data_IF_833955637557
#
_entry.id   IF_833955637557
#
_cell.length_a   1.000
_cell.length_b   1.000
_cell.length_c   1.000
_cell.angle_alpha   90.00
_cell.angle_beta   90.00
_cell.angle_gamma   90.00
#
_symmetry.space_group_name_H-M   'P 1'
#
loop_
_entity.id
_entity.type
_entity.pdbx_description
1 polymer ?
#
# COMPACT_ATOMS: atom_id res chain seq x y z
N UNK A 1 5.13 30.86 4.54
CA UNK A 1 3.88 29.98 4.96
C UNK A 1 2.85 31.19 3.93
N UNK A 2 2.29 30.30 3.33
CA UNK A 2 1.22 30.98 2.74
C UNK A 2 0.13 31.13 3.43
N UNK A 3 -0.34 32.07 3.85
CA UNK A 3 -1.83 32.47 4.20
C UNK A 3 -2.83 31.05 4.36
N UNK A 4 -2.89 30.32 4.89
CA UNK A 4 -4.36 29.62 4.27
C UNK A 4 -5.53 30.05 4.95
N UNK A 5 -6.05 30.90 3.65
CA UNK A 5 -7.22 31.62 4.12
C UNK A 5 -8.20 30.86 4.51
N UNK A 6 -8.98 31.21 5.88
CA UNK A 6 -10.31 30.34 6.01
C UNK A 6 -11.17 29.70 5.02
N UNK A 7 -11.36 28.90 4.80
CA UNK A 7 -12.22 27.88 4.06
C UNK A 7 -13.87 28.82 4.10
N UNK A 8 -14.51 29.54 2.90
CA UNK A 8 -15.89 30.16 3.39
C UNK A 8 -16.38 29.05 4.00
N UNK A 9 -17.77 29.26 4.84
CA UNK A 9 -18.53 28.10 5.55
C UNK A 9 -19.33 27.02 4.52
N UNK A 10 -19.18 27.63 3.36
CA UNK A 10 -20.48 27.30 2.17
C UNK A 10 -19.20 26.28 1.83
N UNK A 11 -18.26 26.16 1.20
CA UNK A 11 -17.56 25.01 1.03
C UNK A 11 -17.34 24.53 1.70
N UNK A 12 -17.16 24.61 3.31
CA UNK A 12 -17.07 23.58 4.25
C UNK A 12 -18.03 22.52 4.25
N UNK A 13 -19.30 22.86 4.13
CA UNK A 13 -20.96 22.44 3.65
C UNK A 13 -20.69 21.41 2.87
N UNK A 14 -20.25 21.75 1.78
CA UNK A 14 -20.19 20.93 0.65
C UNK A 14 -18.97 19.83 0.50
N UNK A 15 -17.82 20.40 1.23
CA UNK A 15 -16.81 18.96 1.39
C UNK A 15 -17.27 18.48 2.64
N UNK A 16 -17.97 18.38 3.16
CA UNK A 16 -18.63 17.47 4.11
C UNK A 16 -19.19 16.56 3.67
N UNK A 17 -20.58 17.18 2.71
CA UNK A 17 -21.56 16.44 2.29
C UNK A 17 -20.71 15.58 1.44
N UNK A 18 -19.51 16.15 0.76
CA UNK A 18 -19.26 14.67 -0.21
C UNK A 18 -18.53 13.91 0.10
N UNK A 19 -17.45 13.80 1.72
CA UNK A 19 -17.24 13.33 2.29
C UNK A 19 -18.44 12.16 2.60
N UNK A 20 -19.10 12.55 2.90
CA UNK A 20 -20.70 11.53 3.54
C UNK A 20 -20.87 10.77 2.59
N UNK A 21 -21.23 11.39 1.36
CA UNK A 21 -21.18 10.53 -0.02
C UNK A 21 -20.66 9.96 0.30
N UNK A 22 -18.93 9.51 0.28
CA UNK A 22 -18.34 8.97 -0.41
C UNK A 22 -18.00 7.61 0.71
N UNK A 23 -18.44 8.32 2.18
CA UNK A 23 -18.36 6.94 3.38
C UNK A 23 -19.73 6.26 3.56
N UNK A 24 -21.12 6.77 3.50
CA UNK A 24 -21.97 6.65 3.47
C UNK A 24 -22.41 4.59 2.70
N UNK A 25 -21.42 4.42 1.75
CA UNK A 25 -21.90 2.77 1.19
C UNK A 25 -20.65 1.96 2.21
N UNK A 26 -19.85 2.73 2.24
CA UNK A 26 -18.68 1.74 3.12
C UNK A 26 -18.84 1.41 4.69
N UNK A 27 -18.10 -0.04 4.98
CA UNK A 27 -18.84 -0.40 6.31
C UNK A 27 -17.43 0.09 7.09
N UNK A 28 -17.42 -0.81 8.13
CA UNK A 28 -16.47 -0.30 9.64
C UNK A 28 -15.51 -1.03 8.96
N UNK A 29 -15.17 -2.12 8.38
CA UNK A 29 -13.99 -3.35 8.22
C UNK A 29 -12.88 -2.43 7.05
N UNK A 30 -11.75 -2.76 7.28
CA UNK A 30 -10.83 -1.79 7.21
C UNK A 30 -9.36 -3.39 6.57
N UNK A 31 -8.95 -3.65 5.57
CA UNK A 31 -7.55 -4.38 5.39
C UNK A 31 -6.68 -4.09 4.71
N UNK A 32 -5.57 -3.75 5.46
CA UNK A 32 -4.34 -3.23 4.39
C UNK A 32 -3.12 -4.24 4.29
N UNK A 33 -3.07 -4.73 2.82
CA UNK A 33 -1.97 -5.43 2.37
C UNK A 33 -0.65 -4.83 1.76
N UNK A 34 0.35 -5.40 2.49
CA UNK A 34 1.35 -4.58 1.46
C UNK A 34 2.68 -5.96 1.49
N UNK A 35 2.65 -6.27 -0.10
CA UNK A 35 3.67 -7.16 -0.20
C UNK A 35 4.91 -6.76 -1.17
N UNK A 36 5.64 -7.41 -0.61
CA UNK A 36 7.28 -7.35 -1.74
C UNK A 36 7.49 -9.03 -2.18
N UNK A 37 7.42 -8.89 -3.71
CA UNK A 37 7.98 -10.04 -4.16
C UNK A 37 9.46 -10.71 -5.18
N UNK A 38 10.13 -11.34 -4.21
CA UNK A 38 11.56 -11.80 -4.83
C UNK A 38 11.69 -12.52 -6.11
N UNK A 39 12.68 -11.95 -7.00
CA UNK A 39 13.50 -10.90 -6.62
C UNK A 39 12.86 -9.29 -7.53
N UNK A 40 13.58 -8.49 -6.88
CA UNK A 40 12.63 -7.54 -7.49
C UNK A 40 12.66 -7.15 -8.84
N UNK A 41 11.00 -6.71 -9.12
CA UNK A 41 10.84 -6.24 -10.72
C UNK A 41 9.66 -5.09 -10.60
N UNK A 42 9.90 -4.21 -12.13
CA UNK A 42 8.73 -3.16 -11.61
C UNK A 42 7.61 -3.26 -11.02
N UNK A 43 7.13 -4.83 -10.70
CA UNK A 43 5.69 -5.38 -10.43
C UNK A 43 5.83 -5.56 -9.01
N UNK A 44 7.10 -5.72 -8.70
CA UNK A 44 7.50 -6.63 -7.17
C UNK A 44 6.76 -5.90 -5.95
N UNK A 45 6.47 -4.57 -6.24
CA UNK A 45 5.64 -4.33 -5.17
C UNK A 45 4.59 -4.24 -5.24
N UNK A 46 3.63 -4.73 -4.22
CA UNK A 46 2.20 -4.75 -4.05
C UNK A 46 1.09 -3.63 -3.00
N UNK A 47 0.35 -3.29 -2.90
CA UNK A 47 -0.16 -2.46 -2.00
C UNK A 47 -1.82 -2.58 -2.43
N UNK A 48 -2.40 -2.79 -1.42
CA UNK A 48 -3.75 -2.52 -1.41
C UNK A 48 -4.34 -2.56 -0.12
N UNK A 49 -5.44 -1.52 -0.29
CA UNK A 49 -6.28 -0.99 0.91
C UNK A 49 -7.60 -1.52 0.13
N UNK A 50 -8.51 -2.02 1.35
CA UNK A 50 -9.89 -2.83 0.99
C UNK A 50 -10.57 -2.66 2.27
N UNK A 51 -11.75 -1.80 1.78
CA UNK A 51 -12.59 -0.92 2.65
C UNK A 51 -14.37 -1.93 2.37
N UNK A 52 -14.59 -2.37 3.75
CA UNK A 52 -15.56 -3.41 3.44
C UNK A 52 -16.71 -1.95 2.45
N UNK A 53 -17.54 -2.45 1.61
CA UNK A 53 -18.29 -1.61 1.04
C UNK A 53 -19.83 -2.87 1.09
N UNK A 54 -21.08 -2.35 2.02
CA UNK A 54 -22.43 -2.35 2.10
C UNK A 54 -23.14 -2.18 0.79
N UNK A 55 -23.06 -0.75 0.33
CA UNK A 55 -23.76 -0.80 -0.95
C UNK A 55 -23.04 -0.71 -2.12
N UNK A 56 -22.42 -1.39 -2.96
CA UNK A 56 -21.84 -1.61 -4.04
C UNK A 56 -22.32 -0.98 -4.96
N UNK A 57 -23.82 -0.60 -5.38
CA UNK A 57 -24.24 -0.27 -6.26
C UNK A 57 -24.03 1.64 -6.01
N UNK A 58 -24.80 1.89 -4.69
CA UNK A 58 -24.33 3.38 -4.83
C UNK A 58 -22.70 3.75 -4.79
N UNK A 59 -21.68 3.40 -4.07
CA UNK A 59 -20.57 3.15 -4.33
C UNK A 59 -19.81 3.14 -5.79
N UNK A 60 -20.40 2.35 -6.50
CA UNK A 60 -20.32 2.00 -7.80
C UNK A 60 -20.85 3.55 -8.87
N UNK A 61 -22.18 3.68 -8.19
CA UNK A 61 -22.72 5.08 -9.04
C UNK A 61 -22.31 6.81 -8.56
N UNK A 62 -21.42 6.53 -6.91
CA UNK A 62 -20.59 7.56 -6.50
C UNK A 62 -19.25 7.57 -7.57
N UNK A 63 -18.61 6.64 -7.74
CA UNK A 63 -17.24 6.72 -8.57
C UNK A 63 -17.48 7.06 -10.08
N UNK A 64 -18.01 6.28 -10.10
CA UNK A 64 -19.06 6.47 -12.30
C UNK A 64 -18.99 8.20 -12.46
N UNK A 65 -19.55 8.89 -11.59
CA UNK A 65 -19.99 10.51 -11.59
C UNK A 65 -18.89 11.14 -10.93
N UNK A 66 -18.08 10.63 -9.99
CA UNK A 66 -16.92 11.64 -9.40
C UNK A 66 -15.87 11.19 -10.24
N UNK A 67 -15.22 9.87 -10.63
CA UNK A 67 -14.11 9.80 -11.06
C UNK A 67 -13.62 10.81 -12.39
N UNK A 68 -14.22 10.58 -13.26
CA UNK A 68 -14.38 11.37 -14.73
C UNK A 68 -14.20 12.83 -14.60
N UNK A 69 -14.41 13.48 -13.58
CA UNK A 69 -14.11 14.79 -13.29
C UNK A 69 -12.79 15.01 -12.50
N UNK A 70 -12.12 13.73 -12.23
CA UNK A 70 -10.71 14.29 -11.75
C UNK A 70 -9.76 13.34 -13.17
N UNK A 71 -10.51 13.24 -14.32
CA UNK A 71 -9.54 12.76 -15.37
C UNK A 71 -9.51 11.71 -15.56
N UNK A 72 -9.69 10.47 -14.79
CA UNK A 72 -9.66 8.99 -14.39
C UNK A 72 -10.25 8.33 -15.92
N UNK A 73 -10.34 8.10 -16.72
CA UNK A 73 -11.20 7.07 -17.67
C UNK A 73 -11.20 5.65 -16.87
N UNK A 74 -12.15 5.35 -16.83
CA UNK A 74 -12.90 4.15 -16.30
C UNK A 74 -12.34 2.75 -17.14
N UNK A 75 -11.78 1.90 -16.93
CA UNK A 75 -11.79 0.79 -17.79
C UNK A 75 -12.43 -0.86 -17.27
N UNK A 76 -12.73 -1.46 -17.78
CA UNK A 76 -13.37 -2.78 -17.61
C UNK A 76 -12.48 -3.85 -17.61
N UNK A 77 -12.50 -4.72 -16.41
CA UNK A 77 -11.86 -5.54 -15.92
C UNK A 77 -12.42 -7.12 -15.36
N UNK A 78 -12.64 -8.11 -16.01
CA UNK A 78 -13.40 -9.56 -15.43
C UNK A 78 -15.13 -8.93 -15.32
N UNK A 79 -15.86 -7.98 -15.63
CA UNK A 79 -16.97 -7.21 -15.48
C UNK A 79 -16.90 -6.25 -14.51
N UNK A 80 -15.52 -5.99 -13.64
CA UNK A 80 -15.79 -4.99 -12.80
C UNK A 80 -14.88 -3.62 -13.65
N UNK A 81 -15.72 -2.27 -12.76
CA UNK A 81 -15.19 -0.99 -13.76
C UNK A 81 -13.95 -0.90 -12.95
N UNK A 82 -12.94 -0.36 -13.36
CA UNK A 82 -11.49 -0.58 -12.58
C UNK A 82 -11.29 1.51 -13.01
N UNK A 83 -10.68 2.57 -12.02
CA UNK A 83 -10.70 3.65 -12.00
C UNK A 83 -9.18 4.12 -11.77
N UNK A 84 -8.74 4.24 -13.26
CA UNK A 84 -7.22 4.37 -12.97
C UNK A 84 -6.84 6.14 -12.45
N UNK A 85 -6.28 5.92 -11.11
CA UNK A 85 -5.63 7.33 -10.52
C UNK A 85 -4.37 7.88 -10.98
N UNK A 86 -4.84 9.09 -11.74
CA UNK A 86 -3.37 9.89 -12.17
C UNK A 86 -2.63 10.79 -11.09
N UNK A 87 -1.58 10.03 -10.67
CA UNK A 87 -0.62 10.74 -9.70
C UNK A 87 -0.10 11.97 -10.37
N UNK A 88 -0.56 13.33 -10.37
CA UNK A 88 0.39 14.51 -11.04
C UNK A 88 1.68 14.44 -11.09
N UNK A 89 2.51 13.49 -9.80
CA UNK A 89 4.09 13.62 -9.60
C UNK A 89 4.40 12.49 -9.45
N UNK A 90 3.83 11.76 -9.80
CA UNK A 90 4.94 10.27 -9.53
C UNK A 90 5.86 9.80 -10.11
N UNK A 91 6.19 10.58 -11.45
CA UNK A 91 7.34 10.24 -12.18
C UNK A 91 9.00 10.79 -11.79
N UNK A 92 9.08 11.60 -10.93
CA UNK A 92 9.92 12.03 -10.46
C UNK A 92 11.02 11.40 -9.47
N UNK A 93 10.32 10.17 -8.84
CA UNK A 93 10.41 9.70 -7.12
C UNK A 93 10.39 8.07 -7.69
N UNK A 94 10.32 7.31 -7.94
CA UNK A 94 9.31 5.91 -8.39
C UNK A 94 10.58 5.05 -9.70
N UNK A 95 11.31 5.92 -9.98
CA UNK A 95 12.53 5.57 -11.21
C UNK A 95 11.19 4.44 -12.09
N UNK A 96 11.83 3.01 -12.85
CA UNK A 96 10.82 2.34 -13.99
C UNK A 96 9.93 1.34 -12.64
N UNK A 97 9.80 1.63 -11.67
CA UNK A 97 8.49 1.10 -10.89
C UNK A 97 7.02 1.06 -11.63
N UNK A 98 6.16 0.24 -11.87
CA UNK A 98 5.14 0.61 -12.18
C UNK A 98 4.34 0.90 -10.41
N UNK A 99 3.89 2.11 -10.41
CA UNK A 99 3.27 2.31 -9.43
C UNK A 99 1.79 3.24 -9.96
N UNK A 100 1.23 2.38 -10.29
CA UNK A 100 -0.06 2.87 -11.41
C UNK A 100 -0.95 2.37 -10.28
N UNK A 101 -1.86 3.39 -9.53
CA UNK A 101 -3.44 3.09 -8.50
C UNK A 101 -4.21 3.25 -9.53
N UNK A 102 -5.36 2.23 -8.67
CA UNK A 102 -6.58 2.50 -9.46
C UNK A 102 -7.58 1.80 -8.34
N UNK A 103 -8.73 2.74 -8.49
CA UNK A 103 -10.25 2.24 -7.37
C UNK A 103 -11.04 1.51 -7.91
N UNK A 104 -11.48 0.29 -7.22
CA UNK A 104 -12.50 -0.65 -7.89
C UNK A 104 -13.36 -0.99 -7.20
N UNK A 105 -14.77 -1.32 -7.05
CA UNK A 105 -15.75 -1.93 -6.00
C UNK A 105 -15.90 -3.15 -6.52
N UNK A 106 -15.74 -4.63 -5.70
CA UNK A 106 -15.62 -5.79 -6.30
C UNK A 106 -15.58 -6.63 -4.93
N UNK A 107 -16.77 -7.46 -5.08
CA UNK A 107 -16.86 -8.93 -4.03
C UNK A 107 -17.29 -8.31 -2.22
N UNK A 108 -17.52 -7.15 -2.36
CA UNK A 108 -17.67 -6.90 -1.20
C UNK A 108 -17.18 -5.67 -0.41
N UNK A 109 -16.36 -5.44 -1.81
CA UNK A 109 -14.92 -4.24 -1.03
C UNK A 109 -15.02 -3.32 -2.33
N UNK A 110 -14.93 -2.11 -1.84
CA UNK A 110 -14.16 -1.27 -2.48
C UNK A 110 -12.79 -0.90 -2.06
N UNK A 111 -11.83 -1.25 -3.39
CA UNK A 111 -10.41 -1.60 -2.94
C UNK A 111 -9.71 -0.16 -3.74
N UNK A 112 -8.52 -0.05 -2.95
CA UNK A 112 -7.74 1.31 -3.51
C UNK A 112 -6.42 0.66 -3.59
N UNK A 113 -5.43 0.85 -4.12
CA UNK A 113 -3.91 0.08 -4.20
C UNK A 113 -3.62 0.40 -5.66
N UNK A 114 -2.62 -0.44 -5.88
CA UNK A 114 -1.73 -0.69 -7.03
C UNK A 114 -2.40 -1.51 -7.85
N UNK A 115 -2.22 -1.22 -9.07
CA UNK A 115 -2.91 -1.77 -10.18
C UNK A 115 -3.19 -3.06 -10.71
N UNK A 116 -2.30 -3.42 -10.10
CA UNK A 116 -1.15 -4.97 -10.43
C UNK A 116 -2.41 -5.69 -9.00
N UNK A 117 -2.99 -5.31 -7.71
CA UNK A 117 -2.91 -6.12 -6.85
C UNK A 117 -4.32 -5.82 -6.46
N UNK A 118 -4.95 -4.30 -6.99
CA UNK A 118 -6.33 -4.44 -7.35
C UNK A 118 -7.14 -5.58 -8.21
N UNK A 119 -6.66 -5.86 -9.93
CA UNK A 119 -6.81 -6.64 -10.67
C UNK A 119 -7.00 -8.09 -9.67
N UNK A 120 -5.35 -8.68 -8.93
CA UNK A 120 -5.56 -9.86 -8.39
C UNK A 120 -6.53 -10.13 -7.58
N UNK A 121 -6.55 -8.94 -6.32
CA UNK A 121 -7.77 -9.21 -5.63
C UNK A 121 -9.64 -9.71 -6.30
N UNK A 122 -9.81 -8.49 -7.20
CA UNK A 122 -10.23 -8.99 -8.19
C UNK A 122 -10.67 -9.84 -9.12
N UNK A 123 -9.87 -10.75 -8.90
CA UNK A 123 -9.43 -12.36 -9.96
C UNK A 123 -10.49 -13.47 -8.27
N UNK A 124 -9.33 -12.92 -7.41
CA UNK A 124 -10.03 -13.57 -6.54
C UNK A 124 -11.04 -13.34 -5.79
N UNK A 125 -11.92 -12.53 -5.75
CA UNK A 125 -13.17 -12.10 -5.26
C UNK A 125 -14.23 -12.72 -6.33
N UNK A 126 -14.13 -13.05 -7.57
CA UNK A 126 -14.68 -13.51 -8.91
C UNK A 126 -14.54 -14.96 -8.51
N UNK A 127 -13.32 -15.72 -8.13
CA UNK A 127 -13.33 -16.95 -8.21
C UNK A 127 -12.76 -17.69 -6.57
N UNK A 128 -13.18 -17.36 -5.83
CA UNK A 128 -12.82 -17.75 -4.63
C UNK A 128 -12.85 -19.17 -4.42
N UNK A 129 -13.49 -20.03 -5.09
CA UNK A 129 -12.89 -21.72 -4.58
C UNK A 129 -11.00 -21.90 -5.29
N UNK A 130 -10.85 -20.89 -6.27
CA UNK A 130 -9.34 -20.95 -6.70
C UNK A 130 -8.68 -20.27 -5.82
N UNK A 131 -8.69 -19.44 -4.72
CA UNK A 131 -8.05 -19.03 -3.42
C UNK A 131 -6.99 -20.10 -3.07
N UNK A 132 -5.81 -19.64 -3.23
CA UNK A 132 -4.85 -20.89 -2.88
C UNK A 132 -4.57 -20.95 -1.14
N UNK A 133 -5.37 -21.50 -0.46
CA UNK A 133 -5.41 -22.12 0.61
C UNK A 133 -3.78 -22.58 1.62
N UNK A 134 -3.06 -23.11 0.40
CA UNK A 134 -1.98 -23.36 1.05
C UNK A 134 -0.85 -21.94 1.06
N UNK A 135 -0.83 -20.77 1.18
CA UNK A 135 -0.12 -19.53 1.21
C UNK A 135 0.51 -19.94 2.54
N UNK A 136 1.65 -20.21 2.50
CA UNK A 136 2.53 -20.37 4.14
C UNK A 136 1.98 -19.23 4.85
N UNK A 137 1.75 -19.33 5.67
CA UNK A 137 0.50 -18.16 6.71
C UNK A 137 2.10 -17.86 7.20
N UNK A 138 2.23 -16.35 8.08
CA UNK A 138 3.46 -15.71 8.39
C UNK A 138 2.70 -16.78 9.75
N UNK A 139 3.81 -17.29 10.47
CA UNK A 139 4.05 -18.20 11.88
C UNK A 139 3.51 -17.71 12.61
N UNK A 140 3.90 -16.38 12.88
CA UNK A 140 3.44 -15.81 14.27
C UNK A 140 1.69 -15.69 14.42
N UNK A 141 1.09 -15.16 13.13
CA UNK A 141 -0.56 -15.15 12.93
C UNK A 141 -1.01 -16.34 13.97
N UNK A 142 -0.35 -17.35 13.77
CA UNK A 142 -1.25 -18.61 14.85
C UNK A 142 -0.69 -18.34 16.12
N UNK A 143 0.05 -17.33 16.61
CA UNK A 143 0.40 -17.21 18.01
C UNK A 143 -0.31 -16.14 18.57
N UNK A 144 -1.87 -15.54 17.52
CA UNK A 144 -1.94 -13.78 18.17
C UNK A 144 -3.78 -14.72 17.94
N UNK A 145 -4.82 -14.26 18.94
CA UNK A 145 -6.34 -14.34 18.94
C UNK A 145 -6.61 -13.01 17.73
N UNK A 146 -7.50 -13.50 16.92
CA UNK A 146 -8.19 -12.49 15.63
C UNK A 146 -9.73 -12.03 16.26
N UNK A 147 -9.78 -13.53 17.46
CA UNK A 147 -11.56 -13.32 17.65
C UNK A 147 -11.21 -12.23 18.91
N UNK A 148 -12.23 -11.26 18.37
CA UNK A 148 -12.96 -10.35 19.02
C UNK A 148 -11.71 -9.11 19.04
N UNK A 149 -11.01 -9.01 18.74
CA UNK A 149 -10.12 -7.88 18.42
C UNK A 149 -10.64 -7.12 17.13
N UNK A 150 -10.13 -5.91 17.88
CA UNK A 150 -10.54 -4.57 16.95
C UNK A 150 -9.33 -4.52 15.89
N UNK A 151 -8.52 -5.05 15.31
CA UNK A 151 -7.36 -5.01 14.88
C UNK A 151 -6.28 -6.17 14.91
N UNK A 152 -5.85 -6.46 13.67
CA UNK A 152 -4.87 -7.81 14.13
C UNK A 152 -3.95 -7.01 12.46
N UNK A 153 -2.67 -7.64 12.77
CA UNK A 153 -1.72 -7.68 11.47
C UNK A 153 -0.76 -8.51 11.51
N UNK A 154 0.34 -8.57 10.57
CA UNK A 154 1.30 -9.89 10.67
C UNK A 154 2.65 -8.95 9.62
N UNK A 155 3.67 -9.74 9.84
CA UNK A 155 4.54 -9.10 8.85
C UNK A 155 5.72 -10.04 8.76
N UNK A 156 6.71 -9.90 8.23
CA UNK A 156 8.05 -10.37 8.19
C UNK A 156 8.98 -9.47 8.00
N UNK A 157 9.25 -9.17 9.97
CA UNK A 157 10.22 -7.93 9.77
C UNK A 157 11.64 -7.86 9.68
N UNK A 158 12.61 -9.09 9.06
CA UNK A 158 13.42 -9.05 8.67
C UNK A 158 13.61 -8.99 7.39
N UNK A 159 12.40 -9.87 6.54
CA UNK A 159 12.53 -9.53 5.60
C UNK A 159 12.37 -8.05 5.09
N UNK A 160 11.31 -7.74 5.52
CA UNK A 160 10.57 -6.36 5.14
C UNK A 160 11.85 -5.34 5.53
N UNK A 161 12.08 -4.83 6.14
CA UNK A 161 13.84 -4.58 6.36
C UNK A 161 14.93 -4.53 5.27
N UNK A 162 15.31 -5.62 4.66
CA UNK A 162 15.96 -6.20 3.83
C UNK A 162 15.41 -5.52 2.74
N UNK A 163 14.27 -5.87 2.17
CA UNK A 163 13.67 -5.43 1.50
C UNK A 163 13.46 -3.87 0.48
N UNK A 164 13.62 -3.19 2.25
CA UNK A 164 13.05 -1.41 2.56
C UNK A 164 15.01 -1.41 1.78
N UNK A 165 15.51 -2.01 2.28
CA UNK A 165 16.92 -1.16 1.60
C UNK A 165 17.06 -1.53 0.44
N UNK A 166 17.04 -2.74 -0.38
CA UNK A 166 17.21 -3.00 -1.69
C UNK A 166 16.38 -2.50 -2.67
N UNK A 167 15.47 -1.47 -1.92
CA UNK A 167 14.42 -0.74 -2.76
C UNK A 167 15.30 0.56 -2.68
N UNK A 168 15.57 0.82 -1.97
CA UNK A 168 16.32 2.35 -1.21
C UNK A 168 17.64 2.23 -2.05
N UNK A 169 18.30 1.24 -2.62
CA UNK A 169 19.83 0.71 -3.50
C UNK A 169 19.24 1.19 -4.62
N UNK A 170 18.18 0.63 -5.79
CA UNK A 170 17.42 0.39 -6.65
C UNK A 170 17.02 2.12 -7.17
N UNK A 171 16.54 2.86 -5.97
CA UNK A 171 16.02 4.15 -6.43
C UNK A 171 17.52 5.17 -6.15
N UNK A 172 18.27 5.08 -5.34
CA UNK A 172 19.60 5.95 -5.65
C UNK A 172 19.89 5.51 -6.91
N UNK A 173 20.37 4.24 -7.51
CA UNK A 173 21.21 3.63 -8.49
C UNK A 173 20.61 4.39 -9.80
N UNK A 174 19.24 4.10 -10.01
CA UNK A 174 18.43 5.06 -10.86
C UNK A 174 18.41 6.64 -11.03
N UNK A 175 18.81 7.20 -9.90
CA UNK A 175 18.87 8.62 -9.58
C UNK A 175 20.38 8.66 -9.87
N UNK A 176 21.12 8.26 -9.71
CA UNK A 176 23.07 8.54 -10.38
C UNK A 176 22.34 8.05 -11.96
N UNK A 177 21.98 7.26 -12.13
CA UNK A 177 22.26 7.07 -13.91
C UNK A 177 21.51 8.52 -14.24
N UNK A 178 20.38 8.71 -13.86
CA UNK A 178 19.92 10.02 -14.14
C UNK A 178 20.61 11.15 -14.01
N UNK A 179 20.95 11.19 -13.18
CA UNK A 179 22.20 12.15 -12.93
C UNK A 179 23.72 12.14 -13.96
N UNK A 180 24.26 11.03 -14.37
CA UNK A 180 24.98 10.75 -15.08
C UNK A 180 24.62 11.53 -16.56
N UNK A 181 23.80 11.17 -16.90
CA UNK A 181 23.30 12.31 -18.19
C UNK A 181 23.11 13.47 -18.43
N UNK A 182 23.08 14.15 -16.92
CA UNK A 182 23.12 15.54 -16.83
C UNK A 182 24.57 16.02 -16.46
N UNK A 183 25.09 15.46 -15.61
CA UNK A 183 26.68 15.78 -15.07
C UNK A 183 27.36 14.66 -14.21
N UNK A 184 28.09 14.18 -15.13
CA UNK A 184 28.70 12.97 -14.93
C UNK A 184 29.76 13.47 -13.74
N UNK A 185 30.56 14.31 -13.46
CA UNK A 185 31.35 14.60 -12.44
C UNK A 185 30.55 14.70 -11.10
N UNK A 186 29.05 14.95 -11.09
CA UNK A 186 28.18 15.17 -9.74
C UNK A 186 27.99 13.38 -9.39
N UNK A 187 27.92 12.53 -10.39
CA UNK A 187 27.39 11.39 -10.98
C UNK A 187 28.04 10.70 -10.22
N UNK A 188 29.47 11.39 -10.44
CA UNK A 188 30.91 10.14 -10.02
C UNK A 188 30.87 10.13 -7.90
N UNK A 189 31.01 11.67 -7.79
CA UNK A 189 31.01 11.73 -6.06
C UNK A 189 29.61 11.20 -5.70
N UNK A 190 28.57 11.50 -6.47
CA UNK A 190 27.75 10.52 -5.45
C UNK A 190 27.44 9.34 -5.63
N UNK A 191 28.45 8.59 -6.57
CA UNK A 191 28.16 6.99 -6.74
C UNK A 191 29.54 7.20 -5.60
N UNK A 192 30.53 7.44 -5.76
CA UNK A 192 31.41 7.47 -4.44
C UNK A 192 30.84 7.48 -2.64
N UNK A 193 30.60 8.43 -2.21
CA UNK A 193 29.60 8.52 -1.06
C UNK A 193 28.58 7.41 -0.97
N UNK A 194 27.96 7.11 -1.73
CA UNK A 194 26.91 6.68 -1.91
C UNK A 194 27.46 5.00 -1.27
N UNK A 195 28.26 4.56 -2.11
CA UNK A 195 28.87 3.13 -2.24
C UNK A 195 29.50 3.20 -0.30
N UNK A 196 29.96 4.39 0.15
CA UNK A 196 30.65 3.86 1.51
C UNK A 196 29.64 4.06 2.37
N UNK A 197 28.69 4.40 2.24
CA UNK A 197 27.30 5.14 3.02
C UNK A 197 26.43 3.53 3.15
N UNK A 198 26.62 2.93 2.16
CA UNK A 198 25.37 2.20 1.64
C UNK A 198 26.40 0.57 2.01
N UNK A 199 27.40 0.48 2.04
CA UNK A 199 28.05 -0.89 2.76
C UNK A 199 27.83 -1.00 4.06
N UNK A 200 28.54 -0.17 4.94
CA UNK A 200 28.07 0.02 6.50
C UNK A 200 26.73 -0.03 6.81
N UNK A 201 25.62 0.52 5.74
CA UNK A 201 24.33 0.68 6.47
C UNK A 201 23.76 -0.62 6.17
N UNK A 202 24.20 -1.22 4.73
CA UNK A 202 23.78 -2.72 4.59
C UNK A 202 24.02 -4.11 5.75
N UNK A 203 25.34 -3.68 5.85
CA UNK A 203 26.29 -5.01 6.84
C UNK A 203 24.80 -4.42 8.28
N UNK A 204 24.81 -3.21 8.95
CA UNK A 204 24.33 -3.01 9.89
C UNK A 204 22.40 -3.87 9.74
N UNK A 205 21.94 -3.47 8.58
CA UNK A 205 20.67 -4.10 8.26
C UNK A 205 20.79 -5.35 8.31
N UNK A 206 21.27 -5.97 7.40
CA UNK A 206 21.54 -7.76 7.41
C UNK A 206 22.06 -8.11 9.26
N UNK A 207 22.80 -7.56 9.78
CA UNK A 207 23.26 -7.65 11.14
C UNK A 207 21.58 -7.76 11.70
N UNK A 208 20.32 -6.81 11.36
CA UNK A 208 19.70 -6.69 12.20
C UNK A 208 18.60 -7.56 11.96
N UNK A 209 18.44 -7.55 10.80
CA UNK A 209 17.77 -8.70 9.95
C UNK A 209 17.78 -9.99 10.48
N UNK A 210 18.49 -10.45 10.73
CA UNK A 210 19.07 -11.44 11.65
C UNK A 210 18.84 -12.12 12.83
N UNK A 211 18.09 -11.23 13.66
CA UNK A 211 17.55 -11.28 14.72
C UNK A 211 16.12 -11.41 14.62
N UNK A 212 15.54 -10.51 13.67
CA UNK A 212 14.22 -10.37 13.44
C UNK A 212 13.35 -11.32 12.81
N UNK A 213 13.03 -12.37 13.05
CA UNK A 213 11.95 -12.99 12.39
C UNK A 213 9.84 -12.37 12.17
N UNK A 214 9.43 -13.42 12.07
CA UNK A 214 8.01 -12.87 11.55
C UNK A 214 7.46 -12.57 12.98
N UNK A 215 6.85 -11.95 12.85
CA UNK A 215 6.09 -10.91 13.64
C UNK A 215 4.10 -10.68 12.85
N UNK A 216 3.54 -11.11 14.52
CA UNK A 216 2.37 -10.81 14.42
C UNK A 216 1.30 -9.82 15.51
N UNK A 217 0.92 -9.25 15.42
CA UNK A 217 0.08 -8.30 16.51
C UNK A 217 -1.59 -8.57 16.43
N UNK A 218 -2.25 -8.02 17.78
CA UNK A 218 -4.02 -7.99 17.76
C UNK A 218 -4.10 -7.13 18.67
N UNK A 219 -5.18 -6.33 18.78
CA UNK A 219 -5.67 -4.85 19.58
C UNK A 219 -6.68 -5.29 19.93
N UNK A 220 -7.52 -5.24 21.20
CA UNK A 220 -8.84 -5.59 21.47
C UNK A 220 -9.07 -4.06 22.39
N UNK A 221 -10.33 -3.32 21.62
CA UNK A 221 -10.92 -2.38 22.80
C UNK A 221 -12.00 -3.30 24.06
N UNK A 222 -11.55 -2.09 25.21
CA UNK A 222 -12.18 -2.81 25.91
C UNK A 222 -12.64 -1.56 26.98
N UNK A 223 -13.43 -1.82 28.16
CA UNK A 223 -14.01 -0.58 28.87
C UNK A 223 -12.80 0.61 29.43
N UNK A 224 -11.43 0.10 29.19
CA UNK A 224 -10.10 0.99 29.80
C UNK A 224 -9.49 1.29 28.91
N UNK A 225 -10.04 1.36 27.35
CA UNK A 225 -9.31 1.35 26.20
C UNK A 225 -8.76 0.50 25.41
N UNK A 226 -7.68 0.70 24.89
CA UNK A 226 -7.00 -0.16 23.80
C UNK A 226 -6.15 -0.87 24.62
N UNK A 227 -5.87 -2.75 24.17
CA UNK A 227 -4.92 -3.57 24.86
C UNK A 227 -4.33 -4.45 23.49
N UNK A 228 -3.31 -4.18 23.37
CA UNK A 228 -2.35 -4.65 21.93
C UNK A 228 -1.26 -5.63 22.60
N UNK A 229 -1.06 -7.18 21.99
CA UNK A 229 -0.22 -8.01 22.46
C UNK A 229 0.13 -8.33 20.96
N UNK A 230 2.04 -7.95 20.79
CA UNK A 230 2.54 -8.24 19.96
C UNK A 230 3.57 -9.66 19.85
N UNK A 231 3.89 -9.99 18.95
CA UNK A 231 4.90 -11.38 19.45
C UNK A 231 5.82 -11.51 18.00
N UNK A 232 7.10 -11.39 18.45
CA UNK A 232 7.97 -11.25 17.56
C UNK A 232 8.84 -12.98 17.70
N UNK A 233 8.48 -13.59 16.59
CA UNK A 233 9.50 -14.72 16.45
C UNK A 233 10.80 -14.64 16.58
N UNK A 234 11.65 -15.72 16.78
CA UNK A 234 13.23 -15.77 16.11
C UNK A 234 13.05 -15.89 14.82
N UNK A 235 14.06 -15.77 14.09
CA UNK A 235 14.17 -16.13 12.94
C UNK A 235 13.98 -17.37 12.70
#
# INVERSE_FOLDING_TARGET
MIPMMPMPPQELDEMEQSVALALAPLGSTMHVVSSLTLPLSPNSVGFLLAVECEDSEEMETYLSTMMPMTGSEPREFLGYRIYPLEMPDGGMMTGDMDMSFSLAVGGGWAMLGMTNSVENALRLAAQPDNANKSANGNAASHLISTKGATGWGYADMGQSILASSELSEMQMANMIEEMESFDPEMAAEMKEEFQSQMEASKMFTEFMASFLGSTAWTMEANDEGFVAHAVLMRP
#
